data_IF_975368667632
#
_entry.id   IF_975368667632
#
_cell.length_a   1.000
_cell.length_b   1.000
_cell.length_c   1.000
_cell.angle_alpha   90.00
_cell.angle_beta   90.00
_cell.angle_gamma   90.00
#
_symmetry.space_group_name_H-M   'P 1'
#
loop_
_entity.id
_entity.type
_entity.pdbx_description
1 polymer ?
#
# COMPACT_ATOMS: atom_id res chain seq x y z
N UNK A 1 25.34 -3.14 17.48
CA UNK A 1 24.32 -3.93 15.82
C UNK A 1 24.06 -2.89 14.82
N UNK A 2 24.70 -2.96 14.00
CA UNK A 2 24.85 -2.55 12.75
C UNK A 2 23.34 -1.91 12.22
N UNK A 3 22.44 -0.70 12.61
CA UNK A 3 21.54 -0.27 11.84
C UNK A 3 21.94 -0.56 10.04
N UNK A 4 22.20 -1.41 9.41
CA UNK A 4 22.02 -1.54 8.23
C UNK A 4 20.99 -1.15 7.27
N UNK A 5 20.38 -0.06 7.12
CA UNK A 5 18.68 0.19 6.19
C UNK A 5 19.27 -0.57 5.41
N UNK A 6 18.03 -1.84 5.35
CA UNK A 6 17.59 -2.64 4.44
C UNK A 6 17.69 -1.97 3.18
N UNK A 7 18.99 -2.08 2.20
CA UNK A 7 18.59 -1.30 0.72
C UNK A 7 17.85 -2.19 -0.50
N UNK A 8 16.94 -1.90 -0.53
CA UNK A 8 16.52 -2.56 -1.84
C UNK A 8 17.05 -2.00 -3.34
N UNK A 9 16.76 -3.01 -4.09
CA UNK A 9 16.82 -3.43 -5.29
C UNK A 9 16.23 -2.42 -6.12
N UNK A 10 16.71 -2.38 -7.09
CA UNK A 10 15.98 -0.92 -8.35
C UNK A 10 14.33 -1.85 -8.36
N UNK A 11 14.33 -2.87 -8.76
CA UNK A 11 13.03 -3.79 -9.39
C UNK A 11 12.46 -3.74 -7.83
N UNK A 12 13.07 -3.95 -6.51
CA UNK A 12 12.06 -3.96 -5.32
C UNK A 12 11.11 -2.65 -5.05
N UNK A 13 12.46 -1.10 -5.38
CA UNK A 13 11.76 0.00 -5.15
C UNK A 13 10.54 0.25 -6.40
N UNK A 14 10.75 -0.06 -7.57
CA UNK A 14 9.48 -0.21 -8.61
C UNK A 14 8.45 -0.67 -8.23
N UNK A 15 8.79 -2.16 -7.45
CA UNK A 15 7.58 -2.88 -6.87
C UNK A 15 6.88 -2.28 -5.35
N UNK A 16 7.39 -1.38 -4.72
CA UNK A 16 6.91 -0.19 -3.84
C UNK A 16 5.84 0.28 -4.03
N UNK A 17 7.19 1.15 -5.26
CA UNK A 17 6.48 2.43 -5.46
C UNK A 17 4.89 1.96 -6.41
N UNK A 18 4.62 0.71 -7.14
CA UNK A 18 3.57 0.02 -7.66
C UNK A 18 2.72 -0.16 -6.54
N UNK A 19 2.95 -0.71 -5.57
CA UNK A 19 2.18 -1.07 -4.81
C UNK A 19 1.52 0.06 -3.90
N UNK A 20 2.43 1.04 -3.85
CA UNK A 20 1.98 2.20 -3.39
C UNK A 20 0.59 2.84 -4.28
N UNK A 21 0.97 3.30 -5.44
CA UNK A 21 -0.06 3.54 -6.19
C UNK A 21 -1.58 3.00 -6.14
N UNK A 22 -1.18 1.41 -6.12
CA UNK A 22 -2.34 0.73 -6.48
C UNK A 22 -3.15 0.93 -4.93
N UNK A 23 -2.62 0.79 -3.96
CA UNK A 23 -3.35 1.01 -2.54
C UNK A 23 -3.89 2.12 -2.49
N UNK A 24 -3.32 3.39 -3.06
CA UNK A 24 -3.87 4.94 -3.47
C UNK A 24 -4.95 4.71 -3.90
N UNK A 25 -5.09 3.58 -5.17
CA UNK A 25 -6.07 3.64 -6.00
C UNK A 25 -7.44 2.59 -5.20
N UNK A 26 -7.02 1.68 -4.30
CA UNK A 26 -7.86 0.95 -3.63
C UNK A 26 -8.80 1.74 -2.89
N UNK A 27 -7.84 2.38 -1.57
CA UNK A 27 -8.60 3.42 -1.08
C UNK A 27 -9.74 4.24 -1.37
N UNK A 28 -8.98 4.75 -2.37
CA UNK A 28 -10.25 5.80 -3.66
C UNK A 28 -11.42 5.03 -3.78
N UNK A 29 -11.20 3.58 -4.09
CA UNK A 29 -12.74 2.71 -4.17
C UNK A 29 -13.50 2.62 -3.19
N UNK A 30 -12.84 2.17 -1.93
CA UNK A 30 -13.54 2.03 -0.85
C UNK A 30 -13.74 3.05 -0.33
N UNK A 31 -13.43 4.71 -0.36
CA UNK A 31 -14.33 5.78 0.18
C UNK A 31 -15.30 5.89 -0.95
N UNK A 32 -15.45 5.78 -2.47
CA UNK A 32 -16.10 6.03 -3.51
C UNK A 32 -17.13 5.18 -2.92
N UNK A 33 -17.12 3.85 -2.71
CA UNK A 33 -17.95 2.70 -2.61
C UNK A 33 -18.63 3.20 -1.24
N UNK A 34 -18.40 3.90 -0.28
CA UNK A 34 -18.74 4.30 1.30
C UNK A 34 -18.26 2.97 2.15
N UNK A 35 -17.77 2.39 1.58
CA UNK A 35 -16.98 1.74 2.49
C UNK A 35 -16.21 2.30 3.45
N UNK A 36 -15.20 2.76 3.51
CA UNK A 36 -14.66 3.90 3.86
C UNK A 36 -14.95 5.32 4.07
N UNK A 37 -14.76 5.87 5.22
CA UNK A 37 -15.15 7.23 5.24
C UNK A 37 -14.40 8.08 4.72
N UNK A 38 -14.46 9.60 4.36
CA UNK A 38 -13.80 10.31 3.44
C UNK A 38 -13.19 11.07 4.66
N UNK A 39 -13.56 11.33 5.75
CA UNK A 39 -12.45 11.47 7.04
C UNK A 39 -11.33 10.74 7.37
N UNK A 40 -10.96 9.62 7.12
CA UNK A 40 -10.16 8.63 7.60
C UNK A 40 -9.09 9.90 7.12
N UNK A 41 -7.80 9.59 8.07
CA UNK A 41 -6.55 10.60 7.81
C UNK A 41 -5.44 10.17 8.45
N UNK A 42 -5.63 8.32 8.68
CA UNK A 42 -4.39 7.13 9.08
C UNK A 42 -5.06 5.89 8.21
N UNK A 43 -3.21 5.67 8.02
CA UNK A 43 -3.68 3.99 7.31
C UNK A 43 -3.86 3.33 8.11
N UNK A 44 -4.04 3.60 9.58
CA UNK A 44 -4.11 2.61 10.78
C UNK A 44 -5.90 2.26 10.78
N UNK A 45 -6.32 3.79 10.89
CA UNK A 45 -7.80 3.84 10.47
C UNK A 45 -8.67 2.93 9.89
N UNK A 46 -7.99 2.91 8.83
CA UNK A 46 -8.33 1.96 7.63
C UNK A 46 -9.14 0.94 8.08
N UNK A 47 -8.32 0.08 9.00
CA UNK A 47 -8.43 -1.47 9.67
C UNK A 47 -10.07 -1.53 10.72
N UNK A 48 -10.62 -0.17 11.02
CA UNK A 48 -11.60 -0.31 11.20
C UNK A 48 -12.94 -0.72 10.41
N UNK A 49 -12.35 -0.85 9.24
CA UNK A 49 -13.43 -0.63 8.03
C UNK A 49 -13.16 -1.22 6.82
N UNK A 50 -12.19 -1.63 6.53
CA UNK A 50 -11.79 -2.66 5.46
C UNK A 50 -10.15 -3.42 6.13
N UNK A 51 -9.55 -4.90 5.97
CA UNK A 51 -8.40 -5.11 5.91
C UNK A 51 -7.71 -3.92 5.41
N UNK A 52 -6.91 -3.36 5.83
CA UNK A 52 -5.85 -2.63 5.38
C UNK A 52 -4.71 -3.24 4.74
N UNK A 53 -4.52 -4.21 5.26
CA UNK A 53 -3.43 -4.90 4.66
C UNK A 53 -3.47 -5.83 3.10
N UNK A 54 -4.79 -5.76 2.52
CA UNK A 54 -4.82 -5.95 1.59
C UNK A 54 -4.95 -4.99 0.35
N UNK A 55 -4.28 -3.75 1.16
CA UNK A 55 -4.07 -2.41 -0.10
C UNK A 55 -2.81 -2.72 -0.47
N UNK A 56 -3.19 -2.34 -2.06
CA UNK A 56 -2.12 -2.25 -2.55
C UNK A 56 -1.45 -3.83 -3.11
N UNK A 57 -2.10 -4.66 -2.94
CA UNK A 57 -1.67 -6.43 -2.71
C UNK A 57 -0.57 -6.59 -2.00
N UNK A 58 -0.41 -5.81 -1.32
CA UNK A 58 0.64 -6.52 -0.25
C UNK A 58 0.60 -8.26 0.72
N UNK A 59 -1.08 -8.49 0.30
CA UNK A 59 -1.74 -10.14 0.55
C UNK A 59 -1.95 -10.81 -0.41
N UNK A 60 -1.81 -10.71 -1.49
CA UNK A 60 -2.47 -11.38 -2.57
C UNK A 60 -1.42 -12.25 -2.80
N UNK A 61 -1.42 -13.38 -2.22
CA UNK A 61 -0.59 -14.65 -2.53
C UNK A 61 -0.50 -14.76 -4.25
N UNK A 62 0.83 -15.16 -4.45
CA UNK A 62 1.19 -15.30 -5.69
C UNK A 62 1.48 -14.01 -6.17
N UNK A 63 0.67 -13.03 -5.99
CA UNK A 63 0.81 -11.44 -6.28
C UNK A 63 2.54 -10.82 -6.59
N UNK A 64 2.42 -9.97 -7.86
CA UNK A 64 4.07 -9.19 -7.90
C UNK A 64 5.09 -8.92 -6.29
N UNK A 65 3.66 -8.65 -5.57
CA UNK A 65 4.09 -8.02 -4.62
C UNK A 65 5.79 -9.26 -3.83
N UNK A 66 4.61 -10.59 -3.64
CA UNK A 66 4.93 -11.40 -3.32
C UNK A 66 6.42 -12.41 -4.30
N UNK A 67 6.12 -11.96 -5.07
CA UNK A 67 7.63 -12.26 -6.59
C UNK A 67 9.12 -11.46 -6.26
N UNK A 68 8.31 -10.02 -6.04
CA UNK A 68 9.45 -8.91 -5.67
C UNK A 68 10.19 -9.21 -3.80
N UNK A 69 9.51 -9.83 -3.15
CA UNK A 69 9.46 -9.98 -1.78
C UNK A 69 9.38 -11.08 -1.63
N UNK A 70 10.12 -12.64 -1.60
CA UNK A 70 9.65 -13.63 -1.46
C UNK A 70 10.01 -13.72 0.24
N UNK A 71 9.77 -15.18 0.86
CA UNK A 71 8.76 -15.49 2.22
C UNK A 71 9.35 -16.56 2.66
N UNK A 72 10.54 -16.92 1.99
CA UNK A 72 11.03 -18.76 2.00
C UNK A 72 11.67 -19.14 3.00
N UNK A 73 12.84 -17.34 3.33
CA UNK A 73 13.42 -17.77 4.81
C UNK A 73 13.16 -16.34 5.49
N UNK A 74 13.70 -16.44 6.67
CA UNK A 74 13.37 -15.71 8.04
C UNK A 74 14.21 -14.39 7.26
N UNK A 75 15.13 -14.13 6.93
CA UNK A 75 15.82 -12.92 6.32
C UNK A 75 14.70 -12.50 5.08
N UNK A 76 14.78 -13.59 4.50
CA UNK A 76 13.25 -12.69 3.35
C UNK A 76 12.33 -12.18 4.01
N UNK A 77 11.49 -13.01 5.22
CA UNK A 77 10.49 -12.53 5.76
C UNK A 77 10.42 -11.02 6.50
N UNK A 78 11.77 -10.88 7.13
CA UNK A 78 12.50 -9.60 7.44
C UNK A 78 12.46 -8.34 6.62
N UNK A 79 13.05 -8.73 5.08
CA UNK A 79 12.67 -7.95 4.33
C UNK A 79 11.58 -7.61 3.46
N UNK A 80 10.45 -8.63 3.69
CA UNK A 80 9.06 -8.22 3.06
C UNK A 80 8.77 -7.22 3.64
N UNK A 81 8.65 -7.84 5.34
CA UNK A 81 7.92 -6.91 6.54
C UNK A 81 8.70 -4.90 6.51
N UNK A 82 10.09 -4.72 5.89
CA UNK A 82 10.39 -3.88 5.69
C UNK A 82 9.49 -3.19 4.81
N UNK A 83 9.56 -3.96 3.15
CA UNK A 83 8.70 -3.43 2.31
C UNK A 83 7.40 -3.24 2.34
N UNK A 84 6.45 -3.64 2.82
CA UNK A 84 5.46 -3.84 3.42
C UNK A 84 5.46 -2.44 4.30
N UNK A 85 5.84 -2.54 5.61
CA UNK A 85 6.04 -1.38 6.47
C UNK A 85 6.35 -0.11 5.59
N UNK A 86 7.02 0.01 4.63
CA UNK A 86 7.46 1.42 3.60
C UNK A 86 6.45 1.52 2.74
N UNK A 87 5.21 0.49 2.26
CA UNK A 87 4.01 0.94 1.96
C UNK A 87 3.37 1.12 2.89
N UNK A 88 3.28 1.05 3.64
CA UNK A 88 2.02 1.28 5.05
C UNK A 88 2.10 3.15 5.25
N UNK A 89 3.52 2.97 5.42
CA UNK A 89 4.37 4.58 5.41
C UNK A 89 3.48 5.74 4.85
N UNK A 90 3.99 5.22 3.91
CA UNK A 90 3.93 6.09 2.63
C UNK A 90 2.16 6.16 2.54
N UNK A 91 1.45 5.55 2.19
CA UNK A 91 -0.03 5.31 2.23
C UNK A 91 -0.49 6.43 3.47
N UNK A 92 0.20 5.91 4.61
CA UNK A 92 0.03 6.98 5.79
C UNK A 92 -0.03 8.25 5.80
N UNK A 93 1.35 8.66 5.58
CA UNK A 93 1.71 9.72 5.13
C UNK A 93 0.87 10.42 4.04
N UNK A 94 0.19 10.09 2.80
CA UNK A 94 -0.63 10.02 1.80
C UNK A 94 -2.05 10.61 2.57
N UNK A 95 -2.49 9.97 3.10
CA UNK A 95 -4.12 10.34 3.93
C UNK A 95 -3.93 11.56 5.02
N UNK A 96 -2.65 11.55 5.82
CA UNK A 96 -2.48 12.58 7.14
C UNK A 96 -2.24 13.80 5.95
N UNK A 97 -1.89 13.62 4.37
CA UNK A 97 -1.49 15.07 3.76
C UNK A 97 -3.21 16.00 3.32
N UNK A 98 -2.47 17.38 3.55
CA UNK A 98 -3.93 18.06 3.75
C UNK A 98 -3.85 17.69 2.12
N UNK A 99 -5.06 17.95 1.63
CA UNK A 99 -5.77 18.48 0.15
C UNK A 99 -4.92 17.50 -0.82
N UNK A 100 -4.91 16.28 -0.18
CA UNK A 100 -4.88 15.31 -0.90
C UNK A 100 -6.07 14.81 -2.19
N UNK A 101 -6.15 13.62 -3.11
CA UNK A 101 -6.95 13.59 -3.78
C UNK A 101 -7.38 12.21 -3.47
N UNK A 102 -7.74 11.74 -2.56
CA UNK A 102 -8.55 10.73 -2.08
C UNK A 102 -10.05 10.74 -2.02
N UNK A 103 -10.44 11.90 -2.13
CA UNK A 103 -12.00 12.00 -2.34
C UNK A 103 -12.80 12.33 -3.35
N UNK A 104 -11.36 12.73 -4.49
CA UNK A 104 -12.06 12.94 -5.77
C UNK A 104 -12.16 11.74 -6.52
N UNK A 105 -13.52 11.68 -7.27
CA UNK A 105 -13.91 11.17 -8.15
C UNK A 105 -13.15 10.27 -8.75
N UNK A 106 -13.20 8.85 -8.91
CA UNK A 106 -12.58 8.25 -9.66
C UNK A 106 -13.13 7.99 -10.89
N UNK A 107 -11.77 9.07 -12.22
CA UNK A 107 -12.50 8.76 -13.39
C UNK A 107 -12.74 7.43 -14.19
N UNK A 108 -13.51 7.48 -14.15
CA UNK A 108 -13.88 6.20 -15.17
C UNK A 108 -13.73 6.39 -16.23
N UNK A 109 -12.59 5.80 -17.13
CA UNK A 109 -12.34 6.03 -18.45
C UNK A 109 -13.72 5.61 -19.33
N UNK A 110 -13.90 5.96 -20.30
CA UNK A 110 -15.55 5.77 -20.33
C UNK A 110 -15.29 4.77 -21.44
N UNK A 111 -15.67 3.45 -21.19
CA UNK A 111 -16.15 2.33 -22.32
C UNK A 111 -15.95 3.15 -23.33
N UNK A 112 -14.90 2.44 -24.63
CA UNK A 112 -15.18 2.49 -25.86
C UNK A 112 -14.93 0.53 -26.32
#
# INVERSE_FOLDING_TARGET
MSNESTQFTPEQERCIAAAIQRGKSDIRLWIAQGWVPPTVTSFSELQDFQDANTAGGLCEEGGQFDAAFPTTTPDEREIHLHAANNVQAALDEWLSSEGNDRNRPIQQRGGV
#
